data_IF_900938490204
#
_entry.id   IF_900938490204
#
_cell.length_a   1.000
_cell.length_b   1.000
_cell.length_c   1.000
_cell.angle_alpha   90.00
_cell.angle_beta   90.00
_cell.angle_gamma   90.00
#
_symmetry.space_group_name_H-M   'P 1'
#
loop_
_entity.id
_entity.type
_entity.pdbx_description
1 polymer ?
#
# COMPACT_ATOMS: atom_id res chain seq x y z
N UNK A 1 1.27 0.86 -23.92
CA UNK A 1 1.74 1.27 -22.96
C UNK A 1 2.73 2.19 -22.65
N UNK A 2 2.65 3.41 -22.19
CA UNK A 2 3.48 4.70 -21.73
C UNK A 2 5.05 4.14 -21.19
N UNK A 3 5.88 4.55 -22.02
CA UNK A 3 7.53 3.94 -21.59
C UNK A 3 7.86 4.93 -20.31
N UNK A 4 7.44 6.45 -20.41
CA UNK A 4 7.80 7.17 -19.53
C UNK A 4 7.08 6.95 -17.97
N UNK A 5 5.20 6.69 -18.22
CA UNK A 5 4.53 6.70 -16.79
C UNK A 5 4.13 4.98 -16.92
N UNK A 6 4.65 4.36 -15.58
CA UNK A 6 4.56 3.36 -15.69
C UNK A 6 2.87 3.06 -14.97
N UNK A 7 2.49 2.74 -15.74
CA UNK A 7 1.50 1.52 -14.98
C UNK A 7 -0.07 2.71 -15.20
N UNK A 8 0.14 3.78 -16.44
CA UNK A 8 -0.96 4.99 -16.72
C UNK A 8 -1.75 4.22 -17.04
N UNK A 9 -3.15 4.72 -16.38
CA UNK A 9 -4.46 3.71 -16.36
C UNK A 9 -5.47 4.75 -17.43
N UNK A 10 -5.19 5.89 -17.50
CA UNK A 10 -5.62 6.72 -18.52
C UNK A 10 -4.97 7.11 -20.11
N UNK A 11 -5.53 7.64 -21.13
CA UNK A 11 -5.05 8.41 -21.97
C UNK A 11 -6.01 9.49 -22.54
N UNK A 12 -5.04 10.57 -22.79
CA UNK A 12 -5.70 12.19 -23.19
C UNK A 12 -5.85 12.19 -24.60
N UNK A 13 -6.80 13.07 -24.89
CA UNK A 13 -7.31 13.31 -26.55
C UNK A 13 -6.17 14.93 -26.17
N UNK A 14 -5.20 14.63 -27.27
CA UNK A 14 -4.30 15.90 -27.96
C UNK A 14 -4.86 16.63 -28.67
N UNK A 15 -5.59 17.78 -28.14
CA UNK A 15 -6.43 18.52 -29.13
C UNK A 15 -5.82 18.98 -30.47
N UNK A 16 -4.55 19.15 -30.33
CA UNK A 16 -3.76 19.79 -31.78
C UNK A 16 -3.58 18.57 -32.70
N UNK A 17 -3.02 17.29 -31.84
CA UNK A 17 -3.12 16.51 -33.15
C UNK A 17 -4.36 15.37 -33.55
N UNK A 18 -5.36 15.87 -32.61
CA UNK A 18 -6.76 15.14 -32.23
C UNK A 18 -6.55 13.55 -32.21
N UNK A 19 -5.55 13.29 -31.77
CA UNK A 19 -5.15 11.85 -31.28
C UNK A 19 -5.40 11.41 -29.78
N UNK A 20 -5.29 9.75 -29.48
CA UNK A 20 -4.98 10.00 -27.96
C UNK A 20 -3.28 9.46 -27.70
N UNK A 21 -3.14 10.17 -26.33
CA UNK A 21 -2.22 9.69 -25.84
C UNK A 21 -2.13 9.28 -24.62
N UNK A 22 -0.78 8.15 -24.23
CA UNK A 22 -0.98 7.89 -22.93
C UNK A 22 -0.19 8.74 -21.85
N UNK A 23 0.55 9.94 -22.32
CA UNK A 23 1.40 11.09 -21.68
C UNK A 23 2.23 12.19 -22.65
N UNK A 24 2.17 13.08 -22.13
CA UNK A 24 3.18 14.30 -22.59
C UNK A 24 4.43 13.82 -24.04
N UNK A 25 5.02 13.05 -23.05
CA UNK A 25 6.44 12.40 -24.09
C UNK A 25 6.10 11.62 -25.21
N UNK A 26 4.89 10.91 -24.88
CA UNK A 26 4.48 9.89 -26.24
C UNK A 26 3.85 11.01 -27.34
N UNK A 27 3.59 11.88 -27.18
CA UNK A 27 3.38 12.73 -27.86
C UNK A 27 3.91 13.67 -28.57
N UNK A 28 5.35 13.69 -28.01
CA UNK A 28 6.52 14.51 -28.19
C UNK A 28 7.62 13.76 -29.31
N UNK A 29 7.11 12.43 -28.85
CA UNK A 29 8.03 11.30 -29.98
C UNK A 29 7.37 10.89 -31.35
N UNK A 30 5.77 11.49 -31.53
CA UNK A 30 4.95 11.12 -32.11
C UNK A 30 4.51 12.57 -32.89
N UNK A 31 5.16 13.59 -32.58
CA UNK A 31 4.92 15.06 -33.33
C UNK A 31 5.81 15.82 -33.05
N UNK A 32 5.60 16.72 -33.60
CA UNK A 32 6.98 17.60 -33.67
C UNK A 32 6.73 18.93 -33.46
N UNK A 33 5.47 19.33 -32.77
CA UNK A 33 5.32 20.43 -31.92
C UNK A 33 5.05 19.71 -29.97
N UNK A 34 4.46 20.82 -29.36
CA UNK A 34 4.10 20.62 -28.17
C UNK A 34 3.08 19.99 -27.50
N UNK A 35 2.34 19.30 -26.59
CA UNK A 35 0.63 19.38 -26.45
C UNK A 35 0.35 21.04 -25.85
N UNK A 36 -0.77 21.25 -26.55
CA UNK A 36 -1.23 22.41 -26.52
C UNK A 36 -2.53 22.17 -24.93
N UNK A 37 -1.62 22.99 -23.72
CA UNK A 37 -2.55 23.17 -22.98
C UNK A 37 -3.68 24.07 -23.21
N UNK A 38 -4.79 23.24 -22.59
CA UNK A 38 -6.17 23.37 -21.99
C UNK A 38 -6.65 22.97 -21.07
N UNK A 39 -8.08 23.92 -20.55
CA UNK A 39 -8.50 24.08 -19.11
C UNK A 39 -8.80 22.86 -19.08
N UNK A 40 -9.61 22.09 -20.16
CA UNK A 40 -10.92 21.32 -20.35
C UNK A 40 -9.88 19.81 -20.76
N UNK A 41 -9.58 19.04 -20.15
CA UNK A 41 -8.83 17.73 -20.69
C UNK A 41 -9.83 16.77 -21.19
N UNK A 42 -10.21 15.95 -22.44
CA UNK A 42 -10.78 15.15 -22.41
C UNK A 42 -9.80 13.58 -22.36
N UNK A 43 -10.44 12.58 -21.47
CA UNK A 43 -9.62 11.32 -20.90
C UNK A 43 -10.27 9.87 -21.36
N UNK A 44 -9.29 9.34 -21.54
CA UNK A 44 -10.47 8.15 -21.66
C UNK A 44 -10.00 6.91 -20.68
N UNK A 45 -10.68 6.09 -20.08
CA UNK A 45 -10.43 5.10 -19.08
C UNK A 45 -10.17 3.72 -19.90
N UNK A 46 -8.69 3.59 -19.80
CA UNK A 46 -8.56 1.93 -20.32
C UNK A 46 -9.13 0.97 -19.59
N UNK A 47 -9.93 0.60 -18.23
CA UNK A 47 -10.83 -0.68 -17.71
C UNK A 47 -11.36 -0.55 -18.10
N UNK A 48 -12.27 0.97 -18.38
CA UNK A 48 -13.89 0.54 -18.63
C UNK A 48 -14.10 1.21 -19.93
N UNK A 49 -13.29 2.07 -20.61
CA UNK A 49 -13.34 2.31 -21.98
C UNK A 49 -14.29 3.63 -22.06
N UNK A 50 -14.59 4.55 -21.27
CA UNK A 50 -15.36 5.40 -21.05
C UNK A 50 -14.40 6.75 -21.33
N UNK A 51 -15.13 7.62 -21.37
CA UNK A 51 -14.90 9.00 -21.95
C UNK A 51 -15.51 9.68 -21.34
N UNK A 52 -14.45 10.51 -20.34
CA UNK A 52 -15.39 11.80 -19.45
C UNK A 52 -13.99 13.12 -19.59
N UNK A 53 -14.23 13.77 -19.04
CA UNK A 53 -14.23 15.37 -19.21
C UNK A 53 -13.40 15.86 -17.81
N UNK A 54 -12.61 16.39 -17.72
CA UNK A 54 -12.44 16.88 -16.67
C UNK A 54 -11.45 18.89 -16.46
N UNK A 55 -12.13 19.25 -15.62
CA UNK A 55 -11.41 20.74 -15.31
C UNK A 55 -9.75 20.57 -14.64
N UNK A 56 -9.20 21.00 -15.78
CA UNK A 56 -7.85 21.50 -14.68
C UNK A 56 -7.44 22.24 -13.44
N UNK A 57 -8.69 23.53 -13.78
CA UNK A 57 -8.35 24.71 -13.22
C UNK A 57 -9.03 24.44 -11.41
N UNK A 58 -10.17 23.40 -11.50
CA UNK A 58 -10.86 22.26 -10.59
C UNK A 58 -10.00 21.21 -9.72
N UNK A 59 -8.88 20.63 -10.40
CA UNK A 59 -8.11 19.66 -10.14
C UNK A 59 -8.19 19.20 -8.56
N UNK A 60 -8.42 18.17 -7.83
CA UNK A 60 -8.11 17.82 -6.76
C UNK A 60 -7.68 16.55 -7.14
N UNK A 61 -6.61 16.26 -6.31
CA UNK A 61 -5.86 14.58 -6.75
C UNK A 61 -6.22 13.98 -6.07
N UNK A 62 -7.31 13.85 -4.68
CA UNK A 62 -7.77 13.43 -4.08
C UNK A 62 -8.96 12.36 -4.70
N UNK A 63 -9.78 13.52 -5.17
CA UNK A 63 -11.27 13.41 -5.50
C UNK A 63 -11.24 13.08 -7.04
N UNK A 64 -10.55 13.92 -7.81
CA UNK A 64 -10.88 13.60 -9.52
C UNK A 64 -9.08 12.76 -9.79
N UNK A 65 -8.27 12.17 -8.80
CA UNK A 65 -7.56 10.73 -9.38
C UNK A 65 -8.25 9.74 -9.75
N UNK A 66 -9.76 9.49 -9.63
CA UNK A 66 -10.14 8.19 -9.86
C UNK A 66 -11.44 8.70 -11.04
N UNK A 67 -11.62 7.31 -11.72
CA UNK A 67 -12.74 7.40 -12.84
C UNK A 67 -13.74 7.44 -11.89
N UNK A 68 -14.70 8.39 -12.76
CA UNK A 68 -16.32 8.85 -12.42
C UNK A 68 -17.43 7.50 -12.71
N UNK A 69 -16.72 6.36 -13.11
CA UNK A 69 -17.44 5.32 -13.47
C UNK A 69 -17.28 4.16 -13.32
N UNK A 70 -16.14 3.76 -12.82
CA UNK A 70 -15.39 2.53 -12.46
C UNK A 70 -14.45 2.36 -11.39
N UNK A 71 -14.28 3.96 -10.67
CA UNK A 71 -13.12 3.92 -9.80
C UNK A 71 -12.23 3.77 -9.99
N UNK A 72 -11.55 3.56 -11.09
CA UNK A 72 -10.25 3.34 -11.41
C UNK A 72 -9.45 4.84 -11.30
N UNK A 73 -8.18 4.21 -10.69
CA UNK A 73 -7.37 5.66 -10.29
C UNK A 73 -6.24 5.18 -10.93
N UNK A 74 -6.31 6.66 -11.86
CA UNK A 74 -5.53 7.37 -12.79
C UNK A 74 -3.91 7.28 -12.97
N UNK A 75 -3.40 7.52 -11.41
CA UNK A 75 -2.16 7.28 -11.48
C UNK A 75 -2.21 6.31 -10.41
N UNK A 76 -1.73 5.18 -10.44
CA UNK A 76 -1.13 3.92 -9.81
C UNK A 76 0.83 4.33 -9.33
N UNK A 77 0.80 4.61 -8.10
CA UNK A 77 2.35 5.40 -7.84
C UNK A 77 2.40 3.30 -8.35
N UNK A 78 4.11 3.95 -9.13
CA UNK A 78 4.76 2.32 -9.68
C UNK A 78 5.22 1.68 -8.13
N UNK A 79 4.89 0.01 -8.12
CA UNK A 79 5.87 -0.12 -6.89
C UNK A 79 6.91 -0.24 -7.81
N UNK A 80 8.07 0.77 -7.26
CA UNK A 80 9.49 1.12 -7.28
C UNK A 80 9.52 0.26 -6.11
N UNK A 81 10.32 -1.10 -6.49
CA UNK A 81 10.23 -2.48 -5.81
C UNK A 81 10.84 -2.02 -4.20
N UNK A 82 11.39 -0.68 -3.99
CA UNK A 82 11.51 -0.20 -2.90
C UNK A 82 10.66 0.40 -2.03
N UNK A 83 9.15 -0.17 -2.18
CA UNK A 83 7.77 -0.40 -1.36
C UNK A 83 7.75 -1.88 -0.93
N UNK A 84 8.83 -2.94 -1.36
CA UNK A 84 8.68 -3.71 -0.48
C UNK A 84 9.81 -4.18 0.32
N UNK A 85 9.71 -2.87 1.23
CA UNK A 85 10.39 -2.66 2.36
C UNK A 85 8.79 -2.85 3.10
N UNK A 86 7.37 -3.27 3.05
CA UNK A 86 6.59 -3.87 3.84
C UNK A 86 7.60 -4.87 5.19
N UNK A 87 7.21 -3.66 6.27
CA UNK A 87 7.62 -4.68 7.37
C UNK A 87 7.40 -5.38 7.90
N UNK A 88 7.75 -6.73 7.17
CA UNK A 88 7.40 -8.31 7.52
C UNK A 88 8.26 -8.20 9.10
N UNK A 89 7.81 -8.09 9.69
CA UNK A 89 7.74 -8.60 11.66
C UNK A 89 8.30 -10.04 11.19
N UNK A 90 9.17 -10.61 11.25
CA UNK A 90 9.55 -12.17 11.25
C UNK A 90 9.21 -12.72 12.65
N UNK A 91 8.46 -12.92 13.40
CA UNK A 91 8.22 -13.42 14.84
C UNK A 91 8.76 -14.80 14.83
N UNK A 92 10.02 -14.61 15.56
CA UNK A 92 10.97 -16.05 15.73
C UNK A 92 10.37 -17.15 16.93
N UNK A 93 9.73 -17.89 17.20
CA UNK A 93 9.11 -18.17 18.67
C UNK A 93 10.96 -18.70 19.19
N UNK A 94 10.97 -18.22 20.72
CA UNK A 94 11.76 -18.99 21.49
C UNK A 94 12.05 -19.95 21.44
N UNK A 95 13.09 -21.18 21.67
CA UNK A 95 13.47 -22.52 22.08
C UNK A 95 12.21 -22.41 23.58
N UNK A 96 11.85 -23.95 22.84
CA UNK A 96 10.91 -24.43 23.71
C UNK A 96 9.24 -23.76 23.88
N UNK A 97 8.87 -22.87 23.08
CA UNK A 97 7.48 -22.52 22.52
C UNK A 97 6.99 -23.50 21.48
N UNK A 98 5.73 -23.86 22.15
CA UNK A 98 5.05 -24.53 21.16
C UNK A 98 4.41 -23.81 20.39
N UNK A 99 4.08 -24.33 18.77
CA UNK A 99 3.29 -22.95 17.92
C UNK A 99 1.45 -22.95 18.70
N UNK A 100 1.19 -23.45 19.19
CA UNK A 100 -0.18 -23.29 20.05
C UNK A 100 0.28 -22.80 21.25
N UNK A 101 1.21 -22.35 21.79
CA UNK A 101 0.93 -21.14 23.11
C UNK A 101 1.86 -19.84 22.57
N UNK A 102 2.25 -19.86 21.31
CA UNK A 102 2.90 -18.41 21.10
C UNK A 102 1.80 -16.97 21.10
N UNK A 103 0.37 -17.56 21.11
CA UNK A 103 -0.70 -16.09 21.47
C UNK A 103 -1.24 -16.28 22.56
N UNK A 104 -1.09 -15.76 23.41
CA UNK A 104 -1.74 -15.48 24.61
C UNK A 104 -3.30 -15.79 24.46
N UNK A 105 -4.00 -16.55 24.84
CA UNK A 105 -5.47 -16.95 25.30
C UNK A 105 -6.04 -16.86 26.39
N UNK A 106 -6.59 -15.89 27.25
CA UNK A 106 -7.57 -15.50 28.60
C UNK A 106 -8.30 -16.44 28.66
N UNK A 107 -8.76 -16.84 27.56
CA UNK A 107 -10.12 -17.72 28.11
C UNK A 107 -9.67 -19.12 28.42
N UNK A 108 -8.80 -19.52 28.71
CA UNK A 108 -8.01 -20.97 28.44
C UNK A 108 -7.42 -20.45 30.04
N UNK A 109 -7.82 -21.34 31.17
CA UNK A 109 -7.26 -21.40 32.48
C UNK A 109 -5.84 -22.34 32.43
N UNK A 110 -6.27 -23.49 31.57
CA UNK A 110 -5.22 -24.74 31.73
C UNK A 110 -4.26 -24.06 30.74
N UNK A 111 -4.07 -23.36 29.80
CA UNK A 111 -3.07 -23.26 28.77
C UNK A 111 -2.28 -21.67 29.42
N UNK A 112 -2.87 -21.44 30.60
CA UNK A 112 -1.90 -20.08 31.06
C UNK A 112 -1.41 -20.69 32.23
N UNK A 113 -1.95 -21.76 33.16
CA UNK A 113 -1.68 -22.35 34.04
C UNK A 113 0.02 -22.84 34.03
N UNK A 114 -0.03 -23.26 32.48
CA UNK A 114 1.63 -24.00 31.49
C UNK A 114 2.20 -23.35 31.36
N UNK A 115 1.81 -22.17 30.55
CA UNK A 115 2.45 -20.67 30.38
C UNK A 115 3.16 -20.19 31.90
N UNK A 116 2.70 -20.18 32.72
CA UNK A 116 2.95 -19.93 33.92
C UNK A 116 4.34 -20.39 34.93
N UNK A 117 3.50 -22.03 34.60
CA UNK A 117 4.77 -22.98 35.04
C UNK A 117 6.53 -22.94 34.30
N UNK A 118 6.04 -22.73 33.21
CA UNK A 118 7.26 -22.74 31.81
C UNK A 118 8.17 -21.69 32.39
N UNK A 119 7.19 -20.32 32.60
CA UNK A 119 7.65 -19.01 33.04
C UNK A 119 8.70 -19.36 34.28
N UNK A 120 8.01 -19.50 35.10
CA UNK A 120 8.94 -19.84 36.53
C UNK A 120 9.94 -21.05 36.43
N UNK A 121 10.01 -21.92 35.65
CA UNK A 121 11.23 -22.93 35.59
C UNK A 121 12.50 -22.48 35.26
N UNK A 122 11.71 -21.45 33.75
CA UNK A 122 12.91 -20.64 33.23
C UNK A 122 13.62 -19.27 34.36
N UNK A 123 12.92 -18.90 35.23
CA UNK A 123 13.33 -17.66 35.95
C UNK A 123 14.06 -18.39 37.06
N UNK A 124 13.97 -19.68 37.42
CA UNK A 124 14.92 -20.60 38.31
C UNK A 124 16.11 -21.15 37.75
N UNK A 125 16.03 -21.74 36.73
CA UNK A 125 17.11 -21.96 35.55
C UNK A 125 17.64 -20.91 35.41
N UNK A 126 17.62 -19.32 35.46
CA UNK A 126 18.81 -17.69 35.07
C UNK A 126 18.88 -17.84 33.87
N UNK A 127 18.42 -18.55 33.10
CA UNK A 127 18.98 -18.03 31.54
C UNK A 127 18.11 -16.88 31.17
N UNK A 128 17.82 -15.90 32.00
CA UNK A 128 17.26 -14.73 31.32
C UNK A 128 17.83 -13.28 31.98
N UNK A 129 18.47 -12.84 31.66
CA UNK A 129 18.85 -11.77 32.33
C UNK A 129 18.00 -10.42 31.93
N UNK A 130 16.70 -10.53 32.71
CA UNK A 130 15.60 -9.62 32.25
C UNK A 130 15.00 -9.20 33.63
N UNK A 131 15.43 -8.04 34.36
CA UNK A 131 14.91 -7.45 35.62
C UNK A 131 13.50 -7.56 35.03
N UNK A 132 12.18 -8.01 35.16
CA UNK A 132 10.53 -7.55 35.06
C UNK A 132 10.30 -7.66 36.39
N UNK A 133 10.35 -6.32 36.97
CA UNK A 133 9.45 -6.17 38.21
C UNK A 133 7.96 -6.62 38.15
N UNK A 134 7.82 -7.55 38.46
CA UNK A 134 6.27 -8.10 38.76
C UNK A 134 5.50 -8.51 39.21
N UNK A 135 5.87 -7.19 40.05
CA UNK A 135 4.83 -6.14 40.95
C UNK A 135 4.11 -4.80 40.36
N UNK A 136 4.63 -4.70 38.78
CA UNK A 136 3.90 -3.66 38.56
C UNK A 136 2.46 -4.64 37.76
N UNK A 137 2.17 -5.51 37.69
CA UNK A 137 1.43 -5.72 36.78
C UNK A 137 0.21 -6.19 37.61
N UNK A 138 0.36 -5.70 39.01
CA UNK A 138 -0.88 -6.05 39.80
C UNK A 138 -2.61 -5.03 39.73
N UNK A 139 -1.82 -3.95 39.03
CA UNK A 139 -3.14 -2.61 38.83
C UNK A 139 -3.60 -2.75 37.84
N UNK A 140 -3.74 -3.52 36.60
CA UNK A 140 -4.34 -3.49 35.58
C UNK A 140 -5.73 -4.68 35.20
#
# INVERSE_FOLDING_TARGET
>A
MCKHVKNVQTQILAKCCKRWFDCAECHREQSDHEIEKDIELILVCKKCKKVFRIDVTKFDPQADGFCPRCDNQWYLEADTGDSEAKMTVKVELMDGYDEADAIRDTRDPAKEARRRRMLEERMARGTDNVDIDFDELSDL
#
